data_IF_793620014291
#
_entry.id   IF_793620014291
#
_cell.length_a   1.000
_cell.length_b   1.000
_cell.length_c   1.000
_cell.angle_alpha   90.00
_cell.angle_beta   90.00
_cell.angle_gamma   90.00
#
_symmetry.space_group_name_H-M   'P 1'
#
loop_
_entity.id
_entity.type
_entity.pdbx_description
1 polymer ?
#
# COMPACT_ATOMS: atom_id res chain seq x y z
N UNK A 1 -7.47 -17.14 14.74
CA UNK A 1 -7.61 -16.75 13.89
C UNK A 1 -8.69 -15.00 13.98
N UNK A 2 -7.74 -14.41 13.04
CA UNK A 2 -8.21 -12.63 13.19
C UNK A 2 -9.60 -12.66 12.96
N UNK A 3 -10.31 -12.24 13.95
CA UNK A 3 -11.65 -12.00 14.34
C UNK A 3 -12.08 -10.76 12.82
N UNK A 4 -10.72 -10.55 11.79
CA UNK A 4 -11.34 -9.38 10.79
C UNK A 4 -11.86 -9.50 9.53
N UNK A 5 -12.02 -11.00 9.04
CA UNK A 5 -12.28 -11.65 7.69
C UNK A 5 -11.42 -11.22 6.65
N UNK A 6 -9.76 -11.86 7.35
CA UNK A 6 -8.25 -11.78 6.92
C UNK A 6 -8.64 -11.86 5.33
N UNK A 7 -8.93 -12.98 4.72
CA UNK A 7 -9.03 -13.77 3.83
C UNK A 7 -9.08 -12.90 2.09
N UNK A 8 -9.70 -11.64 2.20
CA UNK A 8 -10.14 -10.45 1.42
C UNK A 8 -8.82 -9.80 0.80
N UNK A 9 -8.85 -9.66 -0.44
CA UNK A 9 -7.65 -9.01 -1.52
C UNK A 9 -7.16 -7.73 -0.50
N UNK A 10 -5.67 -7.29 -0.09
CA UNK A 10 -5.42 -6.27 0.35
C UNK A 10 -5.32 -5.90 1.72
N UNK A 11 -6.15 -7.08 2.27
CA UNK A 11 -6.04 -7.24 3.88
C UNK A 11 -4.59 -7.68 3.90
N UNK A 12 -3.88 -6.95 5.46
CA UNK A 12 -2.14 -6.79 5.47
C UNK A 12 -2.51 -6.84 7.14
N UNK A 13 -1.34 -7.70 8.08
CA UNK A 13 -0.88 -7.25 9.67
C UNK A 13 0.67 -7.11 9.38
N UNK A 14 1.54 -5.64 10.04
CA UNK A 14 2.51 -5.60 10.13
C UNK A 14 2.61 -5.39 11.90
N UNK A 15 3.89 -6.13 12.36
CA UNK A 15 4.02 -6.72 13.62
C UNK A 15 5.77 -5.67 13.56
N UNK A 16 6.11 -5.22 14.14
CA UNK A 16 7.12 -4.72 14.22
C UNK A 16 8.00 -5.35 15.74
N UNK A 17 9.06 -6.07 15.64
CA UNK A 17 9.57 -6.61 17.08
C UNK A 17 10.93 -6.41 17.05
N UNK A 18 11.45 -5.14 18.23
CA UNK A 18 12.77 -4.76 18.29
C UNK A 18 13.28 -5.80 18.95
N UNK A 19 14.85 -6.02 18.39
CA UNK A 19 15.93 -7.05 19.22
C UNK A 19 15.40 -8.83 19.30
N UNK A 20 14.12 -8.68 18.86
CA UNK A 20 13.53 -10.49 18.81
C UNK A 20 12.79 -10.57 20.40
N UNK A 21 12.37 -9.92 21.10
CA UNK A 21 12.46 -9.87 22.76
C UNK A 21 10.89 -8.95 22.65
N UNK A 22 10.87 -7.81 22.12
CA UNK A 22 9.81 -6.47 22.25
C UNK A 22 9.30 -6.44 21.34
N UNK A 23 7.86 -6.92 21.60
CA UNK A 23 6.79 -6.37 20.73
C UNK A 23 6.68 -4.69 20.46
N UNK A 24 6.66 -3.98 19.50
CA UNK A 24 6.41 -2.88 19.10
C UNK A 24 5.43 -2.15 19.63
N UNK A 25 5.32 -1.41 20.10
CA UNK A 25 3.87 -0.54 20.71
C UNK A 25 2.67 -0.46 19.63
N UNK A 26 2.81 -0.66 18.81
CA UNK A 26 1.95 -1.17 17.50
C UNK A 26 1.87 -2.04 16.54
N UNK A 27 1.22 -2.91 16.14
CA UNK A 27 0.75 -3.57 15.27
C UNK A 27 -0.44 -2.74 14.27
N UNK A 28 -0.44 -3.02 13.15
CA UNK A 28 -1.06 -2.48 11.89
C UNK A 28 -1.61 -3.20 11.14
N UNK A 29 -3.24 -3.09 10.69
CA UNK A 29 -3.98 -4.33 10.43
C UNK A 29 -4.55 -3.31 8.97
N UNK A 30 -4.73 -3.12 7.89
CA UNK A 30 -4.76 -3.10 6.73
C UNK A 30 -6.39 -3.78 5.94
N UNK A 31 -6.98 -3.31 5.76
CA UNK A 31 -8.39 -3.80 5.25
C UNK A 31 -9.29 -2.98 3.87
N UNK A 32 -9.93 -3.65 3.50
CA UNK A 32 -10.27 -2.60 2.00
C UNK A 32 -10.04 -1.19 1.62
N UNK A 33 -8.69 -1.62 0.89
CA UNK A 33 -8.08 -0.47 0.17
C UNK A 33 -9.03 0.26 -0.97
N UNK A 34 -8.86 1.70 -0.73
CA UNK A 34 -9.69 2.43 -1.46
C UNK A 34 -9.69 2.70 -2.86
N UNK A 35 -7.86 2.29 -3.64
CA UNK A 35 -7.63 2.51 -4.57
C UNK A 35 -6.57 1.40 -4.27
N UNK A 36 -6.40 0.51 -5.52
CA UNK A 36 -5.25 -0.70 -5.97
C UNK A 36 -4.09 0.46 -6.76
N UNK A 37 -3.25 0.07 -6.67
CA UNK A 37 -2.23 0.37 -7.85
C UNK A 37 -1.06 -0.63 -8.29
N UNK A 38 -0.69 -1.04 -9.54
CA UNK A 38 0.27 -1.88 -9.75
C UNK A 38 0.95 -0.93 -10.95
N UNK A 39 2.55 -1.26 -11.24
CA UNK A 39 2.72 -2.00 -12.68
C UNK A 39 2.71 -2.74 -13.35
N UNK A 40 2.91 -2.71 -14.29
CA UNK A 40 2.51 -4.20 -15.21
C UNK A 40 3.15 -4.16 -16.37
N UNK A 41 4.13 -4.33 -16.85
CA UNK A 41 5.21 -4.29 -18.37
C UNK A 41 5.35 -2.95 -18.44
N UNK A 42 5.83 -2.41 -17.48
CA UNK A 42 5.85 -0.88 -17.86
C UNK A 42 5.06 -0.05 -17.60
N UNK A 43 4.01 -0.32 -17.56
CA UNK A 43 2.81 0.84 -17.50
C UNK A 43 2.28 0.55 -16.24
N UNK A 44 2.18 1.77 -15.60
CA UNK A 44 1.48 1.87 -14.05
C UNK A 44 -0.20 2.14 -14.36
N UNK A 45 -0.95 1.66 -13.34
CA UNK A 45 -2.38 1.53 -13.16
C UNK A 45 -2.85 1.46 -12.07
N UNK A 46 -4.31 2.48 -12.11
CA UNK A 46 -4.77 2.31 -10.81
C UNK A 46 -6.15 1.88 -11.24
N UNK A 47 -6.87 0.82 -10.25
CA UNK A 47 -8.28 0.45 -10.32
C UNK A 47 -9.09 0.34 -8.98
N UNK A 48 -10.07 0.38 -8.56
CA UNK A 48 -10.85 0.15 -7.68
C UNK A 48 -11.58 -1.04 -6.68
N UNK A 49 -10.75 -2.06 -7.75
CA UNK A 49 -10.98 -3.59 -7.89
C UNK A 49 -9.60 -4.30 -7.35
N UNK A 50 -9.69 -5.05 -6.70
CA UNK A 50 -7.98 -5.84 -6.54
C UNK A 50 -7.96 -6.68 -8.33
N UNK A 51 -8.54 -7.16 -8.70
CA UNK A 51 -8.64 -7.89 -10.18
C UNK A 51 -8.46 -7.05 -11.42
N UNK A 52 -8.19 -5.76 -11.20
CA UNK A 52 -8.29 -4.76 -11.97
C UNK A 52 -8.74 -4.80 -13.31
N UNK A 53 -10.11 -4.78 -12.89
CA UNK A 53 -11.33 -5.05 -13.97
C UNK A 53 -11.52 -4.01 -14.55
N UNK A 54 -11.71 -3.04 -13.95
CA UNK A 54 -11.66 -1.41 -14.10
C UNK A 54 -10.66 -0.11 -14.25
N UNK A 55 -9.07 -1.31 -14.49
CA UNK A 55 -7.86 -0.56 -14.67
C UNK A 55 -8.11 0.69 -15.61
N UNK A 56 -7.04 1.51 -14.74
CA UNK A 56 -6.96 2.72 -15.83
C UNK A 56 -5.64 3.37 -15.48
N UNK A 57 -4.71 3.50 -16.78
CA UNK A 57 -3.25 3.68 -17.50
C UNK A 57 -3.28 5.03 -16.71
N UNK A 58 -1.85 4.86 -15.97
CA UNK A 58 -1.60 6.60 -15.76
C UNK A 58 -0.20 7.29 -16.55
N UNK A 59 -0.64 8.43 -17.12
CA UNK A 59 0.66 9.08 -17.91
C UNK A 59 1.81 9.50 -17.03
N UNK A 60 3.20 8.98 -17.41
CA UNK A 60 4.44 9.24 -16.96
C UNK A 60 5.11 8.16 -16.60
N UNK A 61 6.29 8.09 -15.84
CA UNK A 61 7.31 6.64 -15.99
C UNK A 61 6.51 6.09 -14.75
N UNK A 62 6.88 4.66 -14.82
CA UNK A 62 6.79 4.16 -13.50
C UNK A 62 7.27 4.73 -11.86
N UNK A 63 8.28 5.21 -11.98
CA UNK A 63 8.80 5.77 -10.58
C UNK A 63 8.17 6.96 -10.54
N UNK A 64 7.90 8.07 -11.40
CA UNK A 64 7.02 9.02 -11.21
C UNK A 64 5.14 8.78 -10.83
N UNK A 65 4.86 7.61 -11.52
CA UNK A 65 3.51 7.76 -11.02
C UNK A 65 3.18 6.93 -9.64
N UNK A 66 4.33 5.96 -9.08
CA UNK A 66 4.78 5.79 -7.64
C UNK A 66 4.59 6.58 -6.94
N UNK A 67 5.20 7.57 -7.00
CA UNK A 67 6.03 8.77 -6.13
C UNK A 67 4.18 9.44 -5.61
N UNK A 68 3.84 9.87 -7.49
CA UNK A 68 2.27 10.19 -7.53
C UNK A 68 1.05 9.59 -6.85
N UNK A 69 1.11 8.15 -6.94
CA UNK A 69 -0.04 7.48 -5.96
C UNK A 69 0.07 7.48 -4.15
N UNK A 70 1.37 7.79 -3.91
CA UNK A 70 1.87 8.39 -2.96
C UNK A 70 1.43 9.44 -2.15
N UNK A 71 2.24 10.15 -2.49
CA UNK A 71 1.45 11.82 -2.56
C UNK A 71 -0.42 11.91 -2.03
N UNK A 72 -0.82 10.97 -3.36
CA UNK A 72 -2.62 10.87 -2.88
C UNK A 72 -3.07 9.96 -1.44
N UNK A 73 -2.02 9.49 -0.89
CA UNK A 73 -2.41 8.36 0.09
C UNK A 73 -2.31 9.27 1.21
N UNK A 74 -2.17 10.51 1.05
CA UNK A 74 -1.11 11.43 2.42
C UNK A 74 -2.96 11.82 3.21
N UNK A 75 -3.16 12.27 4.40
CA UNK A 75 -3.87 12.38 5.11
C UNK A 75 -3.18 13.39 5.61
N UNK A 76 -4.06 14.60 5.97
CA UNK A 76 -3.77 15.36 7.05
C UNK A 76 -4.66 15.85 8.00
N UNK A 77 -4.53 15.76 9.58
CA UNK A 77 -5.32 15.49 10.88
C UNK A 77 -4.83 16.93 11.31
N UNK A 78 -5.53 17.06 12.58
CA UNK A 78 -5.21 17.87 13.53
C UNK A 78 -4.74 17.19 14.83
N UNK A 79 -5.55 15.40 15.08
CA UNK A 79 -5.41 14.74 15.65
C UNK A 79 -3.65 14.15 16.13
N UNK A 80 -3.53 13.65 16.83
CA UNK A 80 -2.67 12.74 17.56
C UNK A 80 -2.57 11.31 17.15
N UNK A 81 -2.67 10.72 15.96
CA UNK A 81 -3.00 9.28 15.64
C UNK A 81 -1.61 8.30 15.19
N UNK A 82 -2.05 7.02 15.70
CA UNK A 82 -0.90 6.55 15.66
C UNK A 82 -0.15 6.45 14.22
N UNK A 83 1.34 5.71 14.78
CA UNK A 83 1.86 6.19 13.00
C UNK A 83 1.30 5.18 11.99
N UNK A 84 1.20 5.09 10.58
CA UNK A 84 0.73 4.96 9.35
C UNK A 84 -0.48 4.56 9.70
N UNK A 85 -1.36 5.68 10.12
CA UNK A 85 -2.99 5.84 9.86
C UNK A 85 -3.23 5.91 8.68
N UNK A 86 -2.60 6.14 7.40
CA UNK A 86 -2.86 6.47 6.20
C UNK A 86 -1.94 6.48 5.39
N UNK A 87 -1.75 5.66 4.12
CA UNK A 87 -0.90 5.31 3.35
C UNK A 87 -0.56 4.38 1.93
N UNK A 88 0.01 4.56 1.24
CA UNK A 88 0.43 3.26 0.23
C UNK A 88 1.04 2.04 0.48
N UNK A 89 0.48 1.04 1.01
CA UNK A 89 0.71 0.03 1.53
C UNK A 89 0.94 -1.54 0.48
N UNK A 90 2.54 -2.13 0.21
CA UNK A 90 2.59 -3.20 -0.57
C UNK A 90 3.77 -3.55 -0.92
N UNK A 91 4.45 -3.98 -1.92
CA UNK A 91 5.92 -4.01 -2.11
C UNK A 91 6.71 -3.58 -3.23
N UNK A 92 7.43 -3.14 -3.68
CA UNK A 92 8.14 -3.12 -4.65
C UNK A 92 8.93 -4.06 -5.21
N UNK A 93 8.75 -4.69 -6.38
CA UNK A 93 9.60 -5.87 -7.18
C UNK A 93 10.77 -5.47 -7.35
N UNK A 94 12.19 -6.67 -7.25
CA UNK A 94 13.31 -6.10 -8.27
C UNK A 94 13.39 -5.87 -9.05
N UNK A 95 12.66 -5.90 -10.24
CA UNK A 95 12.57 -5.87 -11.37
C UNK A 95 12.44 -3.90 -11.51
N UNK A 96 11.88 -3.29 -10.70
CA UNK A 96 11.54 -2.09 -10.87
C UNK A 96 12.90 -1.32 -10.97
N UNK A 97 14.05 -2.02 -10.64
CA UNK A 97 15.38 -1.50 -10.76
C UNK A 97 15.59 -0.54 -11.93
N UNK A 98 14.81 -1.54 -13.12
CA UNK A 98 15.09 -1.28 -14.83
C UNK A 98 14.50 0.49 -14.89
N UNK A 99 13.69 1.09 -13.69
CA UNK A 99 13.11 2.68 -14.39
C UNK A 99 13.62 3.28 -13.35
N UNK A 100 14.92 2.92 -12.22
CA UNK A 100 15.08 4.07 -11.90
C UNK A 100 15.94 4.96 -12.23
#
# INVERSE_FOLDING_TARGET
>A
MLKLGVDAPGSFLFESIAGGERLGRYSFIGLSPQVWFRISDGVAETSSTPDFADAKPLDGTPVASLRHFVETAKAETAEDLPPMASGAFGYVGYDMIQHV
#
